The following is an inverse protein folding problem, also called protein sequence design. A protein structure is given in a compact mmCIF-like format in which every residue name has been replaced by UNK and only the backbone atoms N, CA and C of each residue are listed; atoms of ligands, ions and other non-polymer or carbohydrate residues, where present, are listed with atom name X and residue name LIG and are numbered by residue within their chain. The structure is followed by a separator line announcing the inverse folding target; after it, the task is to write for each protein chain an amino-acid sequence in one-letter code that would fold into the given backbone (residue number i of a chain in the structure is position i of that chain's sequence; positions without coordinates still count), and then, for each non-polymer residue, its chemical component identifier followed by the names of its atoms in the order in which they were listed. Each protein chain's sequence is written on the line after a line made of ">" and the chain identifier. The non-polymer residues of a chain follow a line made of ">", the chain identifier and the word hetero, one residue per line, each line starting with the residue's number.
data_IF_513252848439
#
_entry.id   IF_513252848439
#
_cell.length_a   1.000
_cell.length_b   1.000
_cell.length_c   1.000
_cell.angle_alpha   90.00
_cell.angle_beta   90.00
_cell.angle_gamma   90.00
#
_symmetry.space_group_name_H-M   'P 1'
#
loop_
_entity.id
_entity.type
_entity.pdbx_description
1 polymer ?
#
# COMPACT_ATOMS: atom_id res chain seq x y z
N UNK A 1 -18.36 4.67 -8.06
CA UNK A 1 -19.31 3.74 -7.83
C UNK A 1 -18.82 2.81 -7.85
N UNK A 2 -19.22 1.64 -6.93
CA UNK A 2 -19.27 0.27 -6.86
C UNK A 2 -19.42 -0.58 -8.11
N UNK A 3 -19.20 -1.82 -8.04
CA UNK A 3 -19.93 -3.38 -9.11
C UNK A 3 -20.89 -2.89 -9.63
N UNK A 4 -22.22 -2.29 -8.36
CA UNK A 4 -23.80 -2.53 -8.26
C UNK A 4 -24.13 -1.23 -9.02
N UNK A 5 -22.91 -0.25 -9.33
CA UNK A 5 -23.29 1.10 -9.51
C UNK A 5 -23.79 2.30 -8.36
N UNK A 6 -23.51 1.25 -7.48
CA UNK A 6 -23.80 2.30 -5.95
C UNK A 6 -22.72 2.72 -5.39
N UNK A 7 -22.70 4.14 -5.07
CA UNK A 7 -21.90 5.05 -4.42
C UNK A 7 -21.02 4.34 -3.26
N UNK A 8 -19.90 3.80 -3.53
CA UNK A 8 -18.93 3.48 -3.09
C UNK A 8 -18.41 4.02 -1.56
N UNK A 9 -18.93 3.68 -0.89
CA UNK A 9 -18.41 4.06 1.09
C UNK A 9 -17.48 3.62 1.96
N UNK A 10 -17.01 2.77 1.69
CA UNK A 10 -15.44 2.59 1.57
C UNK A 10 -14.31 4.13 1.90
N UNK A 11 -12.98 3.29 2.95
CA UNK A 11 -11.83 4.64 2.95
C UNK A 11 -10.99 3.87 1.60
N UNK A 12 -10.24 4.99 0.80
CA UNK A 12 -9.44 4.28 0.13
C UNK A 12 -8.19 4.79 0.42
N UNK A 13 -7.95 3.61 0.71
CA UNK A 13 -6.35 3.64 1.29
C UNK A 13 -5.47 3.94 0.66
N UNK A 14 -5.62 3.38 -0.56
CA UNK A 14 -4.79 3.66 -1.99
C UNK A 14 -5.06 3.26 -3.12
N UNK A 15 -4.21 3.92 -4.36
CA UNK A 15 -4.44 3.92 -5.59
C UNK A 15 -3.51 3.38 -5.97
N UNK A 16 -3.39 2.91 -7.00
CA UNK A 16 -2.04 2.59 -8.38
C UNK A 16 -3.01 1.67 -9.60
N UNK A 17 -2.41 2.33 -10.57
CA UNK A 17 -2.42 1.61 -11.86
C UNK A 17 -1.43 1.22 -12.68
N UNK A 18 -1.67 -0.40 -13.01
CA UNK A 18 -1.33 -0.90 -13.85
C UNK A 18 -1.59 -1.44 -15.23
N UNK A 19 -1.00 -1.01 -16.43
CA UNK A 19 -1.86 -1.73 -18.00
C UNK A 19 -2.90 -0.72 -18.13
N UNK A 20 -4.10 -1.76 -17.91
CA UNK A 20 -5.43 -0.65 -18.54
C UNK A 20 -6.15 -0.75 -17.16
N UNK A 21 -5.83 -1.51 -15.92
CA UNK A 21 -6.61 -0.89 -14.92
C UNK A 21 -6.15 0.12 -14.06
N UNK A 22 -6.84 0.45 -13.04
CA UNK A 22 -6.62 1.35 -12.11
C UNK A 22 -7.54 -0.06 -10.75
N UNK A 23 -6.58 0.40 -9.55
CA UNK A 23 -6.99 -0.59 -8.71
C UNK A 23 -7.15 0.54 -7.28
N UNK A 24 -7.99 0.29 -6.69
CA UNK A 24 -8.37 1.40 -5.35
C UNK A 24 -8.87 0.31 -4.23
N UNK A 25 -7.75 0.75 -3.22
CA UNK A 25 -7.51 0.02 -2.06
C UNK A 25 -8.66 0.25 -0.95
N UNK A 26 -9.89 -0.78 -0.80
CA UNK A 26 -10.83 -0.79 0.04
C UNK A 26 -11.02 -1.69 1.30
N UNK A 27 -12.09 -2.08 2.14
CA UNK A 27 -12.34 -3.04 2.69
C UNK A 27 -13.66 -3.25 2.93
N UNK A 28 -14.36 -4.45 3.19
CA UNK A 28 -15.39 -4.49 3.93
C UNK A 28 -15.40 -5.07 5.21
N UNK A 29 -16.64 -4.41 6.11
CA UNK A 29 -16.75 -5.30 7.24
C UNK A 29 -17.65 -6.16 6.70
N UNK A 30 -17.23 -7.57 7.22
CA UNK A 30 -17.58 -8.51 7.39
C UNK A 30 -17.66 -9.44 8.96
N UNK A 31 -18.63 -9.21 9.52
CA UNK A 31 -18.93 -9.43 11.00
C UNK A 31 -17.63 -9.05 11.69
N UNK A 32 -17.12 -10.03 12.20
CA UNK A 32 -16.18 -9.70 13.43
C UNK A 32 -14.84 -9.19 12.73
N UNK A 33 -14.12 -9.08 11.44
CA UNK A 33 -13.62 -8.52 10.71
C UNK A 33 -13.44 -7.38 9.37
N UNK A 34 -12.58 -6.97 9.21
CA UNK A 34 -12.42 -6.46 7.16
C UNK A 34 -11.18 -7.52 6.46
N UNK A 35 -12.10 -7.35 5.66
CA UNK A 35 -11.33 -7.93 4.50
C UNK A 35 -10.85 -6.75 3.64
N UNK A 36 -10.08 -7.26 3.27
CA UNK A 36 -9.29 -6.35 2.01
C UNK A 36 -9.59 -6.50 0.67
N UNK A 37 -9.97 -5.55 -0.02
CA UNK A 37 -10.46 -6.02 -1.52
C UNK A 37 -9.72 -4.47 -2.71
N UNK A 38 -9.53 -4.85 -3.35
CA UNK A 38 -9.45 -3.75 -4.45
C UNK A 38 -10.31 -3.78 -5.43
N UNK A 39 -11.02 -2.63 -5.65
CA UNK A 39 -12.22 -1.91 -6.77
C UNK A 39 -10.90 -2.03 -7.66
N UNK A 40 -11.37 -2.73 -8.84
CA UNK A 40 -11.00 -2.48 -10.39
C UNK A 40 -11.63 -1.75 -11.09
N UNK A 41 -11.10 -0.42 -11.62
CA UNK A 41 -12.07 0.20 -12.84
C UNK A 41 -10.69 0.42 -14.12
N UNK A 42 -11.77 0.36 -15.24
CA UNK A 42 -10.98 0.45 -16.78
C UNK A 42 -10.39 1.59 -16.77
N UNK A 43 -8.97 2.13 -16.48
CA UNK A 43 -8.44 3.32 -16.91
C UNK A 43 -8.61 4.33 -18.10
N UNK A 44 -9.17 3.20 -18.98
CA UNK A 44 -9.05 3.66 -20.39
C UNK A 44 -10.44 4.55 -20.67
N UNK A 45 -11.78 3.79 -20.17
CA UNK A 45 -12.69 4.04 -19.47
C UNK A 45 -12.71 6.07 -18.95
N UNK A 46 -12.07 5.90 -17.92
CA UNK A 46 -11.78 7.04 -17.11
C UNK A 46 -11.01 8.02 -17.63
N UNK A 47 -9.89 7.97 -18.77
CA UNK A 47 -9.26 8.91 -19.52
C UNK A 47 -9.79 9.60 -20.12
N UNK A 48 -11.39 9.00 -20.65
CA UNK A 48 -12.40 9.50 -21.67
C UNK A 48 -13.49 10.50 -20.91
N UNK A 49 -13.09 10.54 -19.82
CA UNK A 49 -14.71 10.68 -18.66
C UNK A 49 -14.43 12.52 -18.72
N UNK A 50 -15.57 13.61 -18.70
CA UNK A 50 -15.81 14.72 -18.07
C UNK A 50 -15.85 14.84 -16.64
N UNK A 51 -14.95 16.10 -16.13
CA UNK A 51 -15.03 16.37 -14.86
C UNK A 51 -16.92 16.18 -14.20
N UNK A 52 -16.44 16.08 -13.11
CA UNK A 52 -17.83 15.42 -12.58
C UNK A 52 -18.34 13.96 -13.08
N UNK A 53 -17.83 13.06 -14.11
CA UNK A 53 -18.73 11.80 -14.46
C UNK A 53 -18.24 10.85 -13.41
N UNK A 54 -19.64 9.97 -13.40
CA UNK A 54 -19.14 9.15 -12.00
C UNK A 54 -18.98 7.56 -13.29
N UNK A 55 -18.19 6.34 -12.32
CA UNK A 55 -17.06 5.44 -13.28
C UNK A 55 -17.72 4.61 -12.23
N UNK A 56 -18.41 3.50 -12.55
CA UNK A 56 -18.31 2.12 -12.03
C UNK A 56 -17.22 1.33 -11.99
N UNK A 57 -16.78 0.12 -10.91
CA UNK A 57 -16.11 -0.66 -11.24
C UNK A 57 -16.26 -1.57 -11.91
N UNK A 58 -15.60 -2.45 -12.30
CA UNK A 58 -15.52 -3.29 -13.74
C UNK A 58 -15.48 -4.32 -13.05
N UNK A 59 -15.27 -4.72 -11.43
CA UNK A 59 -14.84 -5.88 -10.35
C UNK A 59 -14.02 -5.51 -9.29
N UNK A 60 -14.21 -6.57 -8.66
CA UNK A 60 -13.54 -6.69 -6.99
C UNK A 60 -12.36 -7.81 -7.12
N UNK A 61 -11.34 -7.60 -6.45
CA UNK A 61 -10.21 -8.30 -6.05
C UNK A 61 -10.24 -8.47 -4.60
N UNK A 62 -10.69 -9.84 -4.01
CA UNK A 62 -10.28 -9.80 -2.04
C UNK A 62 -8.87 -10.32 -2.16
N UNK A 63 -8.43 -9.50 -1.10
CA UNK A 63 -7.14 -9.78 -0.88
C UNK A 63 -7.10 -9.94 0.70
N UNK A 64 -5.87 -11.43 1.46
CA UNK A 64 -6.36 -11.53 2.78
C UNK A 64 -6.28 -10.49 3.69
N UNK A 65 -5.71 -9.93 3.50
CA UNK A 65 -5.16 -8.38 4.34
C UNK A 65 -5.93 -7.58 4.51
N UNK A 66 -5.62 -6.67 5.63
CA UNK A 66 -6.49 -5.36 4.84
C UNK A 66 -6.11 -4.51 4.23
N UNK A 67 -6.35 -3.95 3.56
CA UNK A 67 -6.03 -3.03 2.16
C UNK A 67 -5.70 -1.88 2.78
N UNK A 68 -4.92 -1.33 2.95
CA UNK A 68 -4.46 -0.04 3.40
C UNK A 68 -3.79 0.69 2.82
N UNK A 69 -2.87 0.42 1.86
CA UNK A 69 -2.12 0.80 0.85
C UNK A 69 -2.05 -0.31 -0.38
N UNK A 70 -1.19 0.48 -1.58
CA UNK A 70 -1.08 -0.20 -2.56
C UNK A 70 -0.15 0.34 -3.69
N UNK A 71 0.89 -0.31 -4.50
CA UNK A 71 1.31 0.20 -5.15
C UNK A 71 1.94 -1.28 -6.45
N UNK A 72 2.14 -0.47 -7.25
CA UNK A 72 2.62 -1.75 -8.69
C UNK A 72 3.58 -1.56 -8.80
N UNK A 73 4.58 -2.14 -9.86
CA UNK A 73 5.32 -1.83 -10.81
C UNK A 73 4.61 -2.98 -11.66
N UNK A 74 5.51 -3.21 -13.00
CA UNK A 74 5.38 -3.94 -14.33
C UNK A 74 4.79 -5.55 -14.01
N UNK A 75 4.89 -6.19 -12.62
CA UNK A 75 5.09 -7.60 -12.36
C UNK A 75 3.70 -8.16 -11.15
N UNK A 76 3.78 -6.95 -10.48
CA UNK A 76 3.12 -7.16 -9.54
C UNK A 76 2.26 -6.29 -8.94
N UNK A 77 0.96 -6.11 -8.33
CA UNK A 77 0.64 -4.93 -7.05
C UNK A 77 0.83 -5.61 -5.84
N UNK A 78 1.66 -4.45 -5.09
CA UNK A 78 1.43 -4.81 -3.89
C UNK A 78 0.18 -4.42 -2.82
N UNK A 79 0.18 -5.03 -2.04
CA UNK A 79 -1.60 -4.22 -1.27
C UNK A 79 -0.85 -4.68 0.47
N UNK A 80 -0.75 -3.68 0.96
CA UNK A 80 -0.49 -3.60 1.99
C UNK A 80 -1.20 -3.02 3.29
N UNK A 81 -0.92 -3.82 4.86
CA UNK A 81 -1.54 -3.71 5.96
C UNK A 81 -0.66 -2.39 7.07
N UNK A 82 -2.14 -1.62 6.89
CA UNK A 82 -1.96 -0.75 7.88
C UNK A 82 -1.63 -1.15 9.68
N UNK A 83 -0.65 -1.65 10.28
CA UNK A 83 -0.69 -1.80 12.20
C UNK A 83 -0.25 -0.58 12.81
N UNK A 84 -1.28 -0.84 13.83
CA UNK A 84 -0.84 0.25 15.32
C UNK A 84 -1.84 -0.58 16.27
N UNK A 85 -1.22 -0.57 17.55
CA UNK A 85 -1.49 -1.47 18.49
C UNK A 85 -3.27 -0.35 18.69
N UNK A 86 -4.04 -1.49 19.13
CA UNK A 86 -5.26 -1.37 20.01
C UNK A 86 -6.40 -0.62 18.64
N UNK A 87 -5.50 0.15 17.54
CA UNK A 87 -6.69 0.94 16.47
C UNK A 87 -6.81 -0.02 15.59
N UNK A 88 -5.59 -0.49 15.03
CA UNK A 88 -5.49 -1.05 13.34
C UNK A 88 -5.01 -2.09 13.85
N UNK A 89 -5.33 -3.34 14.62
CA UNK A 89 -4.36 -4.92 14.96
C UNK A 89 -4.34 -5.90 13.58
N UNK A 90 -3.90 -6.33 13.48
CA UNK A 90 -3.63 -6.89 12.04
C UNK A 90 -3.70 -8.89 12.73
N UNK A 91 -3.69 -9.54 11.68
CA UNK A 91 -3.73 -11.29 12.21
C UNK A 91 -1.99 -11.48 12.55
N UNK A 92 -2.39 -12.23 14.21
CA UNK A 92 -1.19 -12.55 15.07
C UNK A 92 -0.08 -13.33 13.94
N UNK A 93 -0.86 -13.80 12.86
CA UNK A 93 -0.12 -15.19 11.72
C UNK A 93 0.67 -14.34 11.33
N UNK A 94 0.71 -12.78 10.78
CA UNK A 94 1.45 -11.75 9.77
C UNK A 94 2.69 -11.31 11.22
N UNK A 95 2.57 -11.63 12.22
CA UNK A 95 3.91 -11.05 13.12
C UNK A 95 4.85 -11.63 13.01
N UNK A 96 5.95 -11.17 12.86
CA UNK A 96 7.63 -11.66 12.47
C UNK A 96 8.60 -10.93 13.11
N UNK A 97 9.36 -11.23 14.26
CA UNK A 97 10.69 -11.17 14.17
C UNK A 97 11.61 -11.31 13.64
N UNK A 98 12.35 -10.26 12.91
CA UNK A 98 13.37 -10.04 11.80
C UNK A 98 13.84 -10.33 12.53
N UNK A 99 15.68 -11.35 11.96
CA UNK A 99 16.87 -11.25 12.35
C UNK A 99 17.65 -10.60 12.99
N UNK A 100 17.27 -9.29 12.78
CA UNK A 100 18.05 -7.74 13.60
C UNK A 100 17.00 -7.40 14.54
N UNK A 101 16.16 -7.92 14.68
CA UNK A 101 15.40 -8.17 16.15
C UNK A 101 14.17 -7.35 16.24
N UNK A 102 14.23 -6.85 15.24
CA UNK A 102 12.57 -5.70 14.92
C UNK A 102 11.47 -6.42 14.86
N UNK A 103 10.04 -6.18 15.63
CA UNK A 103 9.15 -7.07 15.65
C UNK A 103 7.42 -6.03 14.59
N UNK A 104 8.24 -6.88 13.33
CA UNK A 104 6.94 -6.43 12.33
C UNK A 104 6.01 -7.21 12.55
N UNK A 105 4.21 -6.07 12.55
CA UNK A 105 3.38 -6.77 12.79
C UNK A 105 2.20 -6.58 11.52
N UNK A 106 2.73 -6.58 10.82
CA UNK A 106 2.37 -6.35 9.13
C UNK A 106 2.71 -6.74 7.91
N UNK A 107 2.04 -7.40 7.18
CA UNK A 107 2.56 -7.67 5.45
C UNK A 107 1.96 -6.70 4.52
N UNK A 108 3.07 -6.98 3.50
CA UNK A 108 2.60 -6.35 1.90
C UNK A 108 2.93 -7.63 1.03
N UNK A 109 1.83 -8.11 0.69
CA UNK A 109 1.36 -8.97 -0.20
C UNK A 109 1.47 -8.86 -1.83
N UNK A 110 2.12 -9.60 -2.84
CA UNK A 110 2.54 -9.12 -3.89
C UNK A 110 1.98 -9.49 -5.13
N UNK A 111 0.79 -9.63 -5.59
CA UNK A 111 -0.21 -10.47 -6.36
C UNK A 111 0.34 -10.56 -7.97
N UNK A 112 0.91 -11.38 -8.76
CA UNK A 112 1.53 -11.35 -10.08
C UNK A 112 -0.03 -10.73 -10.81
N UNK A 113 0.54 -10.42 -12.21
CA UNK A 113 -0.13 -9.36 -12.98
C UNK A 113 0.20 -9.67 -14.54
N UNK A 114 -0.85 -9.92 -15.38
CA UNK A 114 -0.60 -9.85 -16.96
C UNK A 114 -0.24 -8.74 -17.49
N UNK A 115 0.79 -8.82 -18.61
CA UNK A 115 0.56 -7.60 -19.41
C UNK A 115 -0.02 -6.80 -19.79
N UNK A 116 -1.66 -6.49 -19.55
CA UNK A 116 -2.39 -6.13 -19.59
C UNK A 116 -3.03 -5.22 -18.30
N UNK A 117 -2.13 -5.74 -17.17
CA UNK A 117 -2.29 -5.52 -15.79
C UNK A 117 -3.32 -5.63 -14.74
N UNK A 118 -3.85 -6.99 -15.49
CA UNK A 118 -5.04 -7.64 -14.56
C UNK A 118 -4.42 -8.69 -13.20
N UNK A 119 -4.99 -8.76 -12.50
CA UNK A 119 -4.62 -9.79 -11.91
C UNK A 119 -4.40 -10.92 -12.32
N UNK A 120 -3.45 -12.36 -12.21
CA UNK A 120 -3.53 -13.70 -12.95
C UNK A 120 -3.66 -14.56 -11.40
N UNK A 121 -3.69 -14.24 -10.22
CA UNK A 121 -3.57 -15.58 -9.79
C UNK A 121 -4.58 -14.51 -7.70
N UNK A 122 -4.93 -16.01 -7.49
CA UNK A 122 -5.81 -15.30 -6.53
C UNK A 122 -5.16 -15.58 -4.94
N UNK A 123 -3.72 -15.56 -5.19
CA UNK A 123 -2.90 -15.82 -4.52
C UNK A 123 -1.95 -14.86 -4.54
N UNK A 124 -1.24 -13.87 -3.55
CA UNK A 124 0.16 -13.60 -3.52
C UNK A 124 0.87 -14.19 -4.00
N UNK A 125 2.30 -14.30 -4.71
CA UNK A 125 3.18 -14.92 -4.93
C UNK A 125 4.58 -15.13 -3.97
N UNK A 126 4.57 -14.03 -3.48
CA UNK A 126 5.34 -13.79 -1.94
C UNK A 126 4.61 -12.88 -0.90
N UNK A 127 5.10 -12.73 0.30
CA UNK A 127 4.51 -11.50 1.08
C UNK A 127 5.77 -10.91 1.67
N UNK A 128 5.85 -9.88 2.31
CA UNK A 128 7.11 -9.06 2.85
C UNK A 128 6.60 -8.87 3.89
N UNK A 129 6.91 -8.99 5.34
CA UNK A 129 7.27 -8.59 6.55
C UNK A 129 7.47 -7.15 6.67
N UNK A 130 6.70 -6.25 7.53
CA UNK A 130 6.69 -4.69 7.35
C UNK A 130 6.30 -3.63 8.43
N UNK A 131 7.39 -2.84 8.70
CA UNK A 131 6.85 -2.30 10.31
C UNK A 131 5.42 -1.83 10.01
N UNK A 132 5.50 -0.99 11.89
CA UNK A 132 4.41 -0.58 11.66
C UNK A 132 4.40 0.92 10.87
N UNK A 133 2.78 1.31 11.04
CA UNK A 133 2.23 2.23 10.43
C UNK A 133 2.98 3.00 9.16
N UNK A 134 3.01 1.70 8.24
CA UNK A 134 3.06 2.17 7.15
C UNK A 134 1.91 2.48 6.51
N UNK A 135 1.87 3.89 4.99
CA UNK A 135 0.98 3.89 4.87
C UNK A 135 1.20 4.05 2.67
N UNK A 136 2.41 3.70 2.48
CA UNK A 136 2.75 4.02 1.41
C UNK A 136 4.24 2.81 0.87
N UNK A 137 4.05 2.28 0.11
CA UNK A 137 5.24 1.38 -0.70
C UNK A 137 5.42 1.78 -1.70
N UNK A 138 6.88 2.09 -2.24
CA UNK A 138 7.56 1.41 -3.40
C UNK A 138 8.59 0.94 -4.02
N UNK A 139 8.59 0.35 -5.07
CA UNK A 139 10.11 -0.25 -5.19
C UNK A 139 10.39 0.50 -6.43
N UNK A 140 11.88 0.04 -6.59
CA UNK A 140 12.65 1.04 -7.57
C UNK A 140 13.26 -0.14 -8.46
N UNK A 141 13.83 0.42 -9.51
CA UNK A 141 14.27 -0.74 -10.13
C UNK A 141 15.54 -1.29 -9.87
N UNK A 142 16.08 -0.66 -9.19
CA UNK A 142 17.35 -1.02 -8.51
C UNK A 142 17.59 -2.25 -7.63
N UNK A 143 16.12 -2.38 -7.43
CA UNK A 143 15.52 -3.71 -6.26
C UNK A 143 15.65 -2.60 -5.09
N UNK A 144 16.13 -1.54 -4.40
CA UNK A 144 15.79 -1.11 -3.17
C UNK A 144 13.85 -0.87 -3.65
N UNK A 145 13.64 -0.56 -2.00
CA UNK A 145 12.53 -0.58 -1.61
C UNK A 145 12.50 1.27 -1.08
N UNK A 146 10.85 1.80 -0.97
CA UNK A 146 10.53 2.77 0.09
C UNK A 146 9.57 2.60 0.96
N UNK A 147 9.34 2.87 2.21
CA UNK A 147 8.44 2.97 2.75
C UNK A 147 7.79 4.02 3.19
N UNK A 148 6.80 4.75 3.48
CA UNK A 148 6.13 5.76 3.72
C UNK A 148 5.50 5.54 5.38
N UNK A 149 6.06 5.94 6.77
CA UNK A 149 5.58 5.60 7.83
C UNK A 149 5.05 7.14 8.28
N UNK A 150 3.96 6.82 8.82
CA UNK A 150 2.74 8.40 9.28
C UNK A 150 1.98 7.55 10.41
N UNK A 151 2.07 8.72 11.18
CA UNK A 151 0.64 8.75 12.56
C UNK A 151 0.66 10.15 12.66
N UNK A 152 -0.84 10.73 12.87
CA UNK A 152 -1.33 11.21 13.48
C UNK A 152 -0.51 13.09 13.04
N UNK A 153 0.06 13.84 14.31
CA UNK A 153 0.50 14.93 14.12
C UNK A 153 2.17 15.00 14.39
N UNK A 154 2.64 13.52 14.59
CA UNK A 154 3.95 13.44 14.74
C UNK A 154 4.55 13.55 13.18
N UNK A 155 5.75 13.76 13.05
CA UNK A 155 6.65 13.63 11.87
C UNK A 155 6.09 12.51 11.10
N UNK A 156 6.38 12.04 9.78
CA UNK A 156 6.24 11.00 9.06
C UNK A 156 7.77 10.84 8.78
N UNK A 157 7.66 9.48 8.11
CA UNK A 157 9.46 9.06 7.71
C UNK A 157 8.95 8.46 6.39
N UNK A 158 10.21 8.96 5.42
CA UNK A 158 10.67 7.80 4.18
C UNK A 158 11.50 7.00 4.54
N UNK A 159 11.11 5.72 4.59
CA UNK A 159 12.60 5.02 5.32
C UNK A 159 13.19 3.94 3.72
N UNK A 160 14.30 3.74 3.28
CA UNK A 160 14.96 3.68 2.10
C UNK A 160 15.68 2.40 2.57
N UNK A 161 15.40 1.39 1.85
CA UNK A 161 15.74 -0.10 2.50
C UNK A 161 16.53 -0.79 1.07
N UNK A 162 17.56 -1.23 0.86
CA UNK A 162 18.45 -1.90 0.19
C UNK A 162 18.12 -2.67 -0.58
N UNK A 163 17.16 -3.53 -0.15
CA UNK A 163 16.46 -5.32 -0.40
C UNK A 163 15.53 -5.61 0.22
N UNK A 164 14.30 -6.26 -0.43
CA UNK A 164 13.64 -6.72 0.59
C UNK A 164 14.29 -8.72 0.92
N UNK A 165 14.78 -8.95 1.86
CA UNK A 165 15.50 -10.22 1.82
C UNK A 165 14.78 -11.23 2.66
N UNK A 166 14.77 -12.39 1.98
CA UNK A 166 14.29 -13.44 2.14
C UNK A 166 14.81 -14.43 3.79
N UNK A 167 13.37 -14.63 4.26
CA UNK A 167 13.53 -14.83 5.91
C UNK A 167 13.78 -16.29 5.61
N UNK A 168 13.74 -17.53 4.90
CA UNK A 168 13.81 -18.30 4.76
C UNK A 168 12.84 -18.98 5.31
N UNK A 169 11.50 -18.76 5.42
CA UNK A 169 10.40 -19.40 6.21
C UNK A 169 9.02 -18.60 5.09
N UNK A 170 7.77 -19.73 5.10
CA UNK A 170 6.65 -19.14 4.27
C UNK A 170 5.49 -18.46 5.76
N UNK A 171 4.57 -17.74 5.03
CA UNK A 171 3.43 -17.50 5.68
C UNK A 171 1.92 -17.68 5.01
N UNK A 172 1.36 -18.02 6.02
CA UNK A 172 0.04 -18.05 5.14
C UNK A 172 -0.88 -17.64 4.97
N UNK A 173 -1.04 -17.16 3.72
CA UNK A 173 -2.21 -16.36 3.16
C UNK A 173 -2.95 -16.87 2.27
N UNK A 174 -4.47 -16.34 2.83
CA UNK A 174 -5.79 -17.31 2.09
C UNK A 174 -5.59 -18.67 2.32
N UNK A 175 -5.06 -19.38 3.36
CA UNK A 175 -4.86 -21.14 3.68
C UNK A 175 -3.86 -21.32 2.02
N UNK A 176 -3.32 -20.62 2.02
CA UNK A 176 -1.70 -20.82 1.07
C UNK A 176 -0.36 -20.47 1.53
N UNK A 177 0.79 -21.47 1.86
CA UNK A 177 1.86 -20.73 2.06
C UNK A 177 2.82 -20.21 0.46
N UNK A 178 3.02 -18.90 1.21
CA UNK A 178 3.76 -18.21 0.40
C UNK A 178 5.75 -17.63 0.86
N UNK A 179 6.56 -18.12 0.08
CA UNK A 179 7.24 -17.21 0.50
C UNK A 179 7.24 -16.21 1.16
N UNK A 180 8.20 -15.98 2.70
CA UNK A 180 8.18 -14.66 3.28
C UNK A 180 9.64 -13.73 3.23
N UNK A 181 9.34 -12.42 2.73
CA UNK A 181 10.19 -11.69 2.96
C UNK A 181 10.54 -10.45 4.37
N UNK A 182 10.96 -9.78 3.98
CA UNK A 182 11.10 -8.64 5.20
C UNK A 182 12.04 -8.07 5.06
N UNK A 183 11.68 -6.48 5.60
CA UNK A 183 12.38 -5.44 5.50
C UNK A 183 12.48 -5.08 7.29
N UNK A 184 13.65 -4.38 7.65
CA UNK A 184 14.18 -4.24 9.22
C UNK A 184 15.25 -2.97 9.06
N UNK A 185 15.86 -3.04 10.33
CA UNK A 185 16.64 -1.89 10.52
C UNK A 185 17.74 -2.18 10.08
N UNK A 186 18.21 -3.54 9.64
CA UNK A 186 19.57 -3.62 9.06
C UNK A 186 19.36 -3.72 7.51
N UNK A 187 18.42 -3.62 6.89
CA UNK A 187 17.87 -3.35 5.22
C UNK A 187 17.86 -1.95 5.27
N UNK A 188 17.75 -1.01 6.19
CA UNK A 188 17.50 1.01 6.11
C UNK A 188 18.88 1.12 5.84
N UNK A 189 18.64 1.70 4.75
CA UNK A 189 20.35 2.63 4.60
C UNK A 189 19.98 4.21 3.97
N UNK A 190 18.46 4.73 5.01
CA UNK A 190 18.03 6.30 4.55
C UNK A 190 17.01 6.27 5.58
N UNK A 191 16.68 7.11 6.36
CA UNK A 191 15.62 7.90 7.05
C UNK A 191 15.56 9.42 6.69
N UNK A 192 14.39 9.87 6.20
CA UNK A 192 14.12 11.17 5.70
C UNK A 192 13.19 11.75 6.43
N UNK A 193 13.25 12.49 7.79
CA UNK A 193 12.07 13.21 8.13
C UNK A 193 11.57 13.76 7.33
N UNK A 194 9.55 13.81 7.27
CA UNK A 194 8.84 14.27 6.28
C UNK A 194 8.04 14.86 7.40
N UNK A 195 7.10 16.44 6.93
CA UNK A 195 5.66 16.94 7.28
C UNK A 195 4.39 15.46 7.68
N UNK A 196 3.68 15.48 8.45
CA UNK A 196 2.91 14.78 9.30
C UNK A 196 2.20 14.19 8.01
N UNK A 197 1.17 13.35 8.37
CA UNK A 197 0.33 12.73 6.97
C UNK A 197 0.79 12.45 5.70
N UNK A 198 2.13 11.59 5.86
CA UNK A 198 2.70 11.01 4.28
C UNK A 198 1.79 9.70 4.22
N UNK A 199 1.17 9.50 2.91
CA UNK A 199 0.53 8.94 2.36
C UNK A 199 0.93 7.73 1.43
N UNK A 200 0.73 7.77 0.49
CA UNK A 200 0.49 6.83 -0.78
C UNK A 200 1.96 7.15 -1.35
N UNK A 201 2.64 6.31 -1.96
CA UNK A 201 4.16 6.53 -2.50
C UNK A 201 4.24 6.23 -3.98
N UNK A 202 5.02 6.71 -4.89
CA UNK A 202 4.60 5.73 -6.44
C UNK A 202 6.07 6.23 -6.83
N UNK A 203 6.74 5.80 -8.40
CA UNK A 203 7.94 6.22 -8.60
C UNK A 203 7.56 7.14 -10.01
N UNK A 204 8.17 8.34 -10.27
CA UNK A 204 7.63 8.79 -11.50
C UNK A 204 9.92 9.35 -12.26
N UNK A 205 9.72 9.12 -13.30
CA UNK A 205 10.93 10.02 -13.49
C UNK A 205 12.06 9.38 -12.57
N UNK A 206 12.53 8.01 -11.89
CA UNK A 206 13.47 7.76 -11.02
C UNK A 206 13.08 8.91 -9.89
N UNK A 207 12.34 9.03 -9.34
CA UNK A 207 11.97 9.67 -8.00
C UNK A 207 10.69 8.87 -7.80
N UNK A 208 11.55 9.23 -5.34
CA UNK A 208 10.03 8.75 -5.12
C UNK A 208 8.93 9.87 -5.07
N UNK A 209 8.03 9.89 -5.37
CA UNK A 209 6.73 11.01 -5.48
C UNK A 209 5.71 10.65 -4.10
N UNK A 210 5.26 11.62 -3.33
CA UNK A 210 4.83 10.90 -2.15
C UNK A 210 3.84 12.07 -2.07
N UNK A 211 2.65 11.23 -1.69
CA UNK A 211 1.27 12.23 -0.97
C UNK A 211 1.01 12.53 0.07
N UNK A 212 0.03 13.30 0.72
CA UNK A 212 0.44 13.53 1.79
C UNK A 212 -1.41 14.36 2.27
N UNK A 213 -1.71 13.65 3.21
CA UNK A 213 -3.16 13.50 3.88
C UNK A 213 -3.81 15.09 4.53
N UNK A 214 -2.09 15.61 5.19
CA UNK A 214 -2.81 16.72 5.72
C UNK A 214 -3.24 18.06 5.16
N UNK A 215 -3.27 18.26 3.72
CA UNK A 215 -4.00 19.64 3.19
C UNK A 215 -5.60 18.89 2.56
N UNK A 216 -6.06 18.09 3.14
CA UNK A 216 -7.71 17.65 3.20
C UNK A 216 -7.94 18.05 4.29
N UNK A 217 -9.45 18.33 3.86
CA UNK A 217 -10.82 19.33 5.01
C UNK A 217 -10.89 18.39 5.87
N UNK A 218 -10.62 16.99 6.02
CA UNK A 218 -10.79 16.06 6.77
C UNK A 218 -10.17 16.55 8.40
N UNK A 219 -9.15 16.85 8.32
CA UNK A 219 -7.90 17.20 9.15
C UNK A 219 -7.10 18.59 9.35
N UNK A 220 -8.35 19.10 9.83
CA UNK A 220 -8.34 20.66 10.07
C UNK A 220 -7.19 20.97 11.11
N UNK A 221 -6.98 20.29 11.95
CA UNK A 221 -5.90 20.29 13.43
C UNK A 221 -4.67 19.99 12.44
N UNK A 222 -4.64 19.19 11.61
CA UNK A 222 -3.48 19.06 10.41
C UNK A 222 -3.01 19.79 9.72
N UNK A 223 -3.63 20.97 9.23
CA UNK A 223 -3.62 22.36 8.55
C UNK A 223 -2.33 22.92 9.13
N UNK A 224 -1.85 22.75 10.50
CA UNK A 224 -0.77 23.56 11.09
C UNK A 224 0.73 23.46 10.80
N UNK A 225 0.87 22.27 9.82
CA UNK A 225 2.19 21.30 9.90
C UNK A 225 1.81 20.91 8.17
N UNK A 226 1.06 21.22 7.51
CA UNK A 226 0.49 20.72 6.21
C UNK A 226 1.57 20.78 4.93
N UNK A 227 1.32 19.83 3.93
CA UNK A 227 2.23 19.75 2.59
C UNK A 227 1.06 19.74 1.33
N UNK A 228 1.14 21.21 1.11
CA UNK A 228 -0.17 21.32 0.06
C UNK A 228 0.05 20.71 -1.03
N UNK A 229 1.66 19.69 -1.37
CA UNK A 229 2.01 19.90 -2.50
C UNK A 229 2.55 18.28 -2.86
N UNK A 230 2.03 17.73 -4.03
CA UNK A 230 3.40 16.18 -3.69
C UNK A 230 4.28 16.30 -4.03
N UNK A 231 5.25 15.70 -3.27
CA UNK A 231 6.57 15.92 -3.31
C UNK A 231 7.57 14.71 -3.63
N UNK A 232 8.35 15.19 -4.70
CA UNK A 232 9.12 14.19 -4.95
C UNK A 232 10.69 14.08 -4.12
N UNK A 233 11.22 12.91 -4.67
CA UNK A 233 12.51 13.20 -3.67
C UNK A 233 13.26 11.93 -4.45
N UNK A 234 14.57 12.52 -4.47
CA UNK A 234 15.54 12.21 -5.50
C UNK A 234 16.06 10.50 -4.91
N UNK A 235 16.33 9.29 -5.51
CA UNK A 235 16.59 7.97 -4.90
C UNK A 235 18.28 7.86 -5.28
N UNK A 236 19.28 9.22 -5.45
CA UNK A 236 20.22 8.90 -5.82
C UNK A 236 21.62 8.84 -4.74
#
# INVERSE_FOLDING_TARGET
>A
MDENGERAKGHAGGVTRVGNYLYVCDNADEGDGRVGMLRVYDFNAISNLQDGAEISAIGTFTVDTSSSFCFSDDEYIYVGEFYRPVNYETKESHYFTTPAGDENKAILSAYPVNADGSICSEYPEFSVSIPAQVQGFAKMADGKVAVSTSWGLTDSHLEIHSEMKDSGKTIDVSSKEVPLYYIDSSTRIKDVVMPSFSEGLSIKDGEIVISFESACNKYVIGKLFFATKIVSYPVN
#
